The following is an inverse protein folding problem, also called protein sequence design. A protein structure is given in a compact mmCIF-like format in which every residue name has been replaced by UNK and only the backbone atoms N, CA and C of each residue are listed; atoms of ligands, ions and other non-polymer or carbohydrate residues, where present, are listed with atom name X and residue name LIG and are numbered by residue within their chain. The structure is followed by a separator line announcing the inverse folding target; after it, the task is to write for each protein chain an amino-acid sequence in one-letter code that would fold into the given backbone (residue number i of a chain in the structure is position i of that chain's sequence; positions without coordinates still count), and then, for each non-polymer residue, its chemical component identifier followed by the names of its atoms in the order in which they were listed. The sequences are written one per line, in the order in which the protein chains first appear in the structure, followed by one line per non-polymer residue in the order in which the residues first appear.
data_IF_329272607429
#
_entry.id   IF_329272607429
#
_cell.length_a   1.000
_cell.length_b   1.000
_cell.length_c   1.000
_cell.angle_alpha   90.00
_cell.angle_beta   90.00
_cell.angle_gamma   90.00
#
_symmetry.space_group_name_H-M   'P 1'
#
loop_
_entity.id
_entity.type
_entity.pdbx_description
1 polymer ?
#
# COMPACT_ATOMS: atom_id res chain seq x y z
N UNK A 1 -8.78 18.33 -2.02
CA UNK A 1 -7.84 16.95 -1.68
C UNK A 1 -6.59 17.41 -2.39
N UNK A 2 -6.03 17.76 -3.54
CA UNK A 2 -4.79 17.76 -3.96
C UNK A 2 -3.59 18.52 -2.82
N UNK A 3 -4.09 19.56 -2.06
CA UNK A 3 -3.36 19.93 -1.27
C UNK A 3 -3.05 19.53 0.12
N UNK A 4 -4.03 18.23 0.69
CA UNK A 4 -4.28 17.63 1.66
C UNK A 4 -2.60 16.41 1.28
N UNK A 5 -2.92 15.61 0.06
CA UNK A 5 -1.40 14.47 -0.13
C UNK A 5 -0.23 15.26 -0.23
N UNK A 6 -0.26 16.94 -0.65
CA UNK A 6 0.86 16.97 -1.20
C UNK A 6 1.29 17.74 0.09
N UNK A 7 0.69 18.23 1.20
CA UNK A 7 1.36 18.62 2.63
C UNK A 7 2.05 17.11 3.22
N UNK A 8 1.03 15.88 3.23
CA UNK A 8 1.33 15.26 3.19
C UNK A 8 2.58 13.75 3.09
N UNK A 9 2.75 14.49 1.76
CA UNK A 9 3.77 14.08 1.16
C UNK A 9 5.47 15.43 1.77
N UNK A 10 4.90 15.67 2.14
CA UNK A 10 6.17 17.09 2.59
C UNK A 10 6.39 16.46 4.35
N UNK A 11 5.32 15.91 4.65
CA UNK A 11 5.60 15.42 6.50
C UNK A 11 5.09 16.18 7.40
N UNK A 12 4.02 17.25 6.88
CA UNK A 12 3.52 18.39 7.38
C UNK A 12 2.50 17.78 8.61
N UNK A 13 2.29 16.48 8.32
CA UNK A 13 1.01 15.70 9.02
C UNK A 13 1.85 15.40 10.58
N UNK A 14 0.62 15.42 11.60
CA UNK A 14 0.99 14.59 12.33
C UNK A 14 0.81 12.98 12.74
N UNK A 15 -0.95 12.50 11.61
CA UNK A 15 -1.57 11.59 12.04
C UNK A 15 -2.15 12.14 10.78
N UNK A 16 -2.28 11.15 9.69
CA UNK A 16 -3.55 11.44 9.00
C UNK A 16 -4.34 9.84 8.41
N UNK A 17 -5.52 9.97 7.70
CA UNK A 17 -6.21 9.11 7.28
C UNK A 17 -6.02 8.99 5.36
N UNK A 18 -5.69 8.20 5.60
CA UNK A 18 -5.60 7.91 3.62
C UNK A 18 -5.50 6.19 3.37
N UNK A 19 -5.92 6.14 2.20
CA UNK A 19 -6.44 4.40 1.52
C UNK A 19 -5.35 4.53 0.48
N UNK A 20 -5.46 2.96 0.41
CA UNK A 20 -4.84 2.84 -1.19
C UNK A 20 -5.75 1.82 -1.70
N UNK A 21 -5.93 1.66 -3.12
CA UNK A 21 -6.45 0.29 -4.04
C UNK A 21 -5.14 -0.10 -5.01
N UNK A 22 -5.51 -1.15 -4.73
CA UNK A 22 -4.13 -1.89 -5.61
C UNK A 22 -4.70 -1.36 -7.44
N UNK A 23 -3.50 -1.42 -7.82
CA UNK A 23 -3.26 -0.70 -9.12
C UNK A 23 -2.96 -1.93 -9.79
N UNK A 24 -2.70 -2.90 -9.52
CA UNK A 24 -1.43 -4.08 -10.46
C UNK A 24 -1.86 -5.94 -10.43
N UNK A 25 -2.30 -5.69 -8.86
CA UNK A 25 -3.19 -7.34 -7.96
C UNK A 25 -1.33 -7.87 -7.76
N UNK A 26 -0.50 -7.05 -7.48
CA UNK A 26 0.66 -7.56 -6.68
C UNK A 26 1.12 -7.26 -5.23
N UNK A 27 1.47 -8.09 -4.76
CA UNK A 27 1.16 -6.89 -3.03
C UNK A 27 2.78 -6.68 -2.97
N UNK A 28 3.39 -6.27 -4.14
CA UNK A 28 4.24 -4.92 -4.10
C UNK A 28 3.93 -4.00 -4.27
N UNK A 29 3.13 -3.68 -4.97
CA UNK A 29 2.05 -2.17 -5.18
C UNK A 29 1.38 -1.98 -3.53
N UNK A 30 1.29 -2.59 -2.69
CA UNK A 30 1.11 -2.62 -0.75
C UNK A 30 2.11 -2.35 -0.60
N UNK A 31 3.24 -3.10 0.30
CA UNK A 31 4.41 -2.60 1.08
C UNK A 31 5.39 -2.30 0.46
N UNK A 32 5.49 -2.46 -0.79
CA UNK A 32 6.74 -1.52 -1.57
C UNK A 32 6.66 0.20 -1.42
N UNK A 33 5.38 -0.10 -2.38
CA UNK A 33 5.17 1.53 -2.89
C UNK A 33 4.54 2.13 -1.60
N UNK A 34 3.96 1.62 -0.49
CA UNK A 34 3.35 2.56 0.93
C UNK A 34 4.52 2.29 1.88
N UNK A 35 5.38 1.23 1.86
CA UNK A 35 6.14 1.25 3.08
C UNK A 35 7.93 1.05 3.17
N UNK A 36 8.48 1.03 1.49
CA UNK A 36 9.51 0.71 1.33
C UNK A 36 10.18 2.09 1.56
N UNK A 37 11.90 2.09 1.74
CA UNK A 37 12.56 3.42 1.78
C UNK A 37 12.57 4.29 0.45
N UNK A 38 12.80 3.40 -0.58
CA UNK A 38 12.57 4.44 -1.96
C UNK A 38 11.21 4.97 -2.00
N UNK A 39 10.28 4.94 -1.02
CA UNK A 39 8.89 5.55 -1.26
C UNK A 39 8.55 6.47 0.01
N UNK A 40 10.06 7.29 0.39
CA UNK A 40 9.98 8.07 1.62
C UNK A 40 9.50 9.75 0.91
N UNK A 41 9.99 9.54 -0.57
CA UNK A 41 9.45 10.89 -1.01
C UNK A 41 8.02 10.72 -1.70
N UNK A 42 7.85 9.64 -1.88
CA UNK A 42 6.37 9.37 -2.43
C UNK A 42 5.19 9.05 -1.63
N UNK A 43 4.49 7.81 -1.74
CA UNK A 43 3.49 7.11 -1.25
C UNK A 43 3.63 6.69 0.39
N UNK A 44 4.67 7.10 0.46
CA UNK A 44 5.16 6.92 2.08
C UNK A 44 4.75 8.15 3.15
N UNK A 45 3.70 7.83 3.19
CA UNK A 45 3.27 9.17 4.06
C UNK A 45 3.85 8.86 5.85
N UNK A 46 3.70 7.71 5.61
CA UNK A 46 4.36 7.56 7.73
C UNK A 46 5.70 8.02 8.08
N UNK A 47 6.39 8.35 6.56
CA UNK A 47 7.79 8.85 6.69
C UNK A 47 8.94 7.66 7.21
N UNK A 48 8.18 6.89 7.28
CA UNK A 48 9.45 5.60 7.77
C UNK A 48 10.19 4.48 7.08
N UNK A 49 11.20 4.13 7.53
CA UNK A 49 12.32 3.14 6.95
C UNK A 49 12.43 2.44 7.77
N UNK A 50 12.78 1.27 7.30
CA UNK A 50 13.20 0.15 8.34
C UNK A 50 13.70 -0.78 6.88
N UNK A 51 15.13 -0.78 7.66
CA UNK A 51 15.56 -1.80 7.19
C UNK A 51 15.41 -3.22 6.85
N UNK A 52 15.40 -3.54 7.90
CA UNK A 52 14.77 -5.45 7.48
C UNK A 52 13.58 -5.36 6.41
N UNK A 53 12.65 -4.46 6.82
CA UNK A 53 11.58 -4.91 6.18
C UNK A 53 11.91 -4.22 4.53
N UNK A 54 12.68 -3.42 4.05
CA UNK A 54 13.16 -3.06 2.61
C UNK A 54 13.96 -3.74 2.38
N UNK A 55 14.83 -4.63 2.79
CA UNK A 55 15.43 -5.88 2.51
C UNK A 55 14.36 -7.06 2.07
N UNK A 56 13.78 -7.49 2.73
CA UNK A 56 12.74 -8.30 2.67
C UNK A 56 11.60 -7.86 1.31
N UNK A 57 11.18 -6.67 1.52
CA UNK A 57 10.66 -5.82 -0.11
C UNK A 57 11.42 -6.17 -1.54
N UNK A 58 12.80 -5.83 -1.29
CA UNK A 58 13.77 -6.34 -2.62
C UNK A 58 13.68 -7.85 -2.64
N UNK A 59 14.00 -8.27 -1.65
CA UNK A 59 13.69 -9.71 -2.47
C UNK A 59 12.96 -10.47 -2.72
N UNK A 60 11.65 -9.78 -2.60
CA UNK A 60 10.12 -10.12 -2.97
C UNK A 60 10.07 -10.21 -4.09
N UNK A 61 10.38 -8.88 -4.36
CA UNK A 61 10.44 -8.27 -5.80
C UNK A 61 11.08 -9.11 -7.01
N UNK A 62 12.14 -9.64 -6.63
CA UNK A 62 13.22 -10.33 -7.55
C UNK A 62 13.11 -11.55 -7.62
N UNK A 63 12.25 -12.66 -6.71
CA UNK A 63 11.76 -13.64 -6.42
C UNK A 63 10.50 -14.04 -7.27
N UNK A 64 11.14 -15.16 -8.65
CA UNK A 64 9.63 -15.39 -9.16
C UNK A 64 9.40 -16.30 -8.50
N UNK A 65 9.22 -17.34 -8.05
CA UNK A 65 8.89 -18.67 -6.83
C UNK A 65 7.79 -17.79 -5.67
N UNK A 66 6.29 -18.16 -6.20
CA UNK A 66 5.31 -17.69 -5.63
C UNK A 66 5.15 -18.09 -4.02
N UNK A 67 5.73 -19.10 -3.99
CA UNK A 67 5.73 -19.59 -2.10
C UNK A 67 6.63 -18.69 -1.66
N UNK A 68 7.58 -18.97 -1.88
CA UNK A 68 8.90 -17.93 -1.53
C UNK A 68 8.56 -16.59 -1.59
N UNK A 69 7.99 -15.90 -2.45
CA UNK A 69 7.56 -14.37 -2.46
C UNK A 69 6.43 -14.45 -1.32
N UNK A 70 5.57 -15.07 -1.21
CA UNK A 70 4.21 -15.12 -0.16
C UNK A 70 5.23 -15.21 1.36
N UNK A 71 5.96 -16.04 1.05
CA UNK A 71 6.65 -16.21 2.73
C UNK A 71 7.09 -14.68 3.15
N UNK A 72 8.16 -14.35 2.05
CA UNK A 72 8.63 -12.88 2.21
C UNK A 72 7.73 -11.41 2.80
N UNK A 73 6.55 -11.81 1.99
CA UNK A 73 6.12 -10.19 2.27
C UNK A 73 5.10 -10.67 3.27
N UNK A 74 4.59 -12.26 4.27
CA UNK A 74 4.18 -12.36 5.31
C UNK A 74 4.97 -11.98 6.47
N UNK A 75 6.43 -12.28 6.58
CA UNK A 75 7.48 -11.84 7.71
C UNK A 75 7.78 -10.06 7.29
N UNK A 76 7.44 -9.47 6.01
CA UNK A 76 7.28 -7.91 5.75
C UNK A 76 6.13 -7.73 7.01
N UNK A 77 5.00 -8.22 6.66
CA UNK A 77 3.62 -7.86 7.15
C UNK A 77 3.99 -7.80 8.86
N UNK A 78 4.45 -9.01 9.24
CA UNK A 78 4.69 -9.10 10.65
C UNK A 78 6.21 -7.82 11.17
N UNK A 79 6.63 -6.82 10.57
CA UNK A 79 7.59 -6.14 10.85
C UNK A 79 6.87 -4.59 10.89
N UNK A 80 5.77 -5.00 9.90
CA UNK A 80 4.59 -3.92 9.84
C UNK A 80 4.05 -4.25 10.82
N UNK A 81 3.67 -4.48 11.31
CA UNK A 81 2.54 -4.76 12.35
C UNK A 81 3.67 -4.16 13.88
N UNK A 82 4.51 -4.99 13.72
CA UNK A 82 5.55 -4.78 15.20
C UNK A 82 5.86 -3.13 15.16
N UNK A 83 6.11 -2.80 14.18
CA UNK A 83 6.60 -1.33 14.19
C UNK A 83 5.08 -0.44 14.00
N UNK A 84 3.97 -0.90 13.73
CA UNK A 84 3.12 0.30 13.34
C UNK A 84 3.27 1.40 12.81
N UNK A 85 3.89 1.84 11.87
CA UNK A 85 4.15 2.87 10.88
C UNK A 85 2.78 3.64 10.47
N UNK A 86 1.70 2.39 10.09
CA UNK A 86 0.33 2.98 10.09
C UNK A 86 -0.26 1.57 11.14
N UNK A 87 -1.60 2.39 11.24
CA UNK A 87 -2.70 1.31 11.93
C UNK A 87 -3.76 0.79 10.47
N UNK A 88 -3.99 -0.30 9.82
CA UNK A 88 -5.35 -0.66 9.50
C UNK A 88 -6.55 -0.66 9.82
N UNK A 89 -7.29 0.10 9.38
CA UNK A 89 -9.10 0.10 9.92
C UNK A 89 -9.76 -0.38 9.40
N UNK A 90 -9.67 -0.85 7.78
CA UNK A 90 -10.86 -1.19 7.47
C UNK A 90 -10.69 -1.31 6.03
N UNK A 91 -11.33 -2.85 5.23
CA UNK A 91 -11.66 -2.76 3.75
C UNK A 91 -12.64 -3.03 2.93
N UNK A 92 -12.78 -1.67 2.03
CA UNK A 92 -13.92 -1.49 1.77
C UNK A 92 -14.76 -2.11 0.89
N UNK A 93 -16.48 -2.38 0.39
CA UNK A 93 -16.95 -2.95 -0.50
C UNK A 93 -16.82 -2.23 -1.30
N UNK A 94 -16.60 -1.95 -2.61
CA UNK A 94 -16.90 -1.17 -3.87
C UNK A 94 -18.44 -1.09 -4.09
N UNK A 95 -19.05 -0.27 -4.55
CA UNK A 95 -20.63 0.06 -4.73
C UNK A 95 -20.64 1.07 -5.95
N UNK A 96 -20.83 1.25 -7.03
CA UNK A 96 -20.64 2.08 -8.44
C UNK A 96 -22.32 2.10 -8.86
N UNK A 97 -23.02 2.88 -8.64
CA UNK A 97 -24.63 2.70 -8.80
C UNK A 97 -24.84 3.56 -10.22
N UNK A 98 -25.74 3.06 -10.78
CA UNK A 98 -25.62 3.04 -12.23
C UNK A 98 -26.64 3.08 -13.03
N UNK A 99 -27.03 3.80 -13.83
CA UNK A 99 -28.80 3.94 -14.28
C UNK A 99 -28.84 2.65 -15.23
N UNK A 100 -30.09 2.05 -14.88
CA UNK A 100 -30.67 1.35 -15.53
C UNK A 100 -30.54 0.80 -16.88
N UNK A 101 -30.54 1.91 -17.79
CA UNK A 101 -29.93 1.95 -19.16
C UNK A 101 -28.45 1.33 -19.56
N UNK A 102 -27.84 1.51 -18.58
CA UNK A 102 -26.38 1.02 -18.48
C UNK A 102 -26.33 -0.20 -19.04
N UNK A 103 -25.55 -0.38 -19.96
CA UNK A 103 -25.63 -2.25 -20.20
C UNK A 103 -24.02 -2.72 -20.14
N UNK A 104 -23.42 -4.11 -19.79
CA UNK A 104 -21.88 -4.25 -20.08
C UNK A 104 -21.18 -3.56 -19.31
N UNK A 105 -21.36 -2.68 -18.28
CA UNK A 105 -20.37 -2.18 -17.60
C UNK A 105 -19.92 -3.60 -16.30
N UNK A 106 -18.68 -3.28 -16.05
CA UNK A 106 -18.07 -4.28 -15.32
C UNK A 106 -17.10 -3.13 -14.12
N UNK A 107 -17.37 -3.55 -13.20
CA UNK A 107 -16.59 -3.13 -12.04
C UNK A 107 -15.57 -3.56 -12.13
N UNK A 108 -13.94 -2.76 -11.92
CA UNK A 108 -12.95 -3.23 -11.84
C UNK A 108 -12.55 -3.72 -10.47
N UNK A 109 -12.10 -4.73 -9.99
CA UNK A 109 -11.69 -5.12 -8.91
C UNK A 109 -10.54 -4.37 -7.88
#
# INVERSE_FOLDING_TARGET
WGEYIKRAKNGENGAMLIGWSGDNGDPDNWLGTLFGCDALNGNNFAKWCDKPFDTLIHQAKETSDQAKRTELYKQAQHLLKDAVPMTPIAHSTVYQPMRTSVQDFKISP
#
